data_IF_273871640681
#
_entry.id   IF_273871640681
#
_cell.length_a   1.000
_cell.length_b   1.000
_cell.length_c   1.000
_cell.angle_alpha   90.00
_cell.angle_beta   90.00
_cell.angle_gamma   90.00
#
_symmetry.space_group_name_H-M   'P 1'
#
loop_
_entity.id
_entity.type
_entity.pdbx_description
1 polymer ?
#
# COMPACT_ATOMS: atom_id res chain seq x y z
N UNK A 1 27.08 4.18 12.43
CA UNK A 1 25.95 4.81 13.29
C UNK A 1 24.67 4.56 11.47
N UNK A 2 23.80 5.18 12.25
CA UNK A 2 22.05 4.55 12.31
C UNK A 2 21.84 5.27 10.75
N UNK A 3 22.16 7.16 10.92
CA UNK A 3 21.59 7.88 10.48
C UNK A 3 22.82 7.45 8.63
N UNK A 4 24.00 6.95 8.41
CA UNK A 4 24.98 6.53 7.34
C UNK A 4 24.25 5.42 7.13
N UNK A 5 23.80 4.59 7.60
CA UNK A 5 22.73 3.55 7.05
C UNK A 5 21.70 3.64 6.20
N UNK A 6 20.80 5.01 6.56
CA UNK A 6 19.89 5.76 6.03
C UNK A 6 19.86 6.00 5.06
N UNK A 7 20.90 7.41 4.81
CA UNK A 7 21.70 7.50 3.83
C UNK A 7 22.15 6.69 2.77
N UNK A 8 22.80 5.69 2.66
CA UNK A 8 23.59 4.90 1.89
C UNK A 8 22.86 4.16 1.42
N UNK A 9 21.82 3.35 2.76
CA UNK A 9 21.27 2.26 2.04
C UNK A 9 20.20 2.05 2.01
N UNK A 10 19.32 2.69 2.97
CA UNK A 10 17.48 2.52 3.00
C UNK A 10 16.90 3.71 1.61
N UNK A 11 17.44 4.69 2.00
CA UNK A 11 16.87 5.85 1.30
C UNK A 11 17.19 5.61 -0.44
N UNK A 12 18.51 4.97 -0.60
CA UNK A 12 18.88 4.66 -2.24
C UNK A 12 17.74 4.00 -2.62
N UNK A 13 17.79 2.40 -1.94
CA UNK A 13 16.81 1.25 -2.47
C UNK A 13 15.40 1.75 -1.96
N UNK A 14 15.03 2.19 -1.29
CA UNK A 14 13.44 2.96 -1.60
C UNK A 14 13.25 4.02 -3.07
N UNK A 15 14.17 5.10 -2.84
CA UNK A 15 14.10 5.80 -4.11
C UNK A 15 14.11 5.16 -5.43
N UNK A 16 15.32 3.91 -5.48
CA UNK A 16 15.19 3.16 -7.02
C UNK A 16 13.87 2.40 -7.13
N UNK A 17 13.34 1.89 -5.85
CA UNK A 17 12.10 1.48 -6.25
C UNK A 17 10.68 2.03 -6.50
N UNK A 18 10.93 3.27 -6.06
CA UNK A 18 9.57 4.70 -6.82
C UNK A 18 9.86 4.80 -7.64
N UNK A 19 11.01 4.96 -8.12
CA UNK A 19 11.39 5.06 -9.96
C UNK A 19 11.08 4.43 -10.54
N UNK A 20 11.04 2.77 -10.43
CA UNK A 20 10.52 1.72 -11.24
C UNK A 20 9.12 1.81 -10.98
N UNK A 21 8.07 2.37 -10.05
CA UNK A 21 6.89 2.54 -10.00
C UNK A 21 6.58 3.82 -11.11
N UNK A 22 7.15 4.48 -10.78
CA UNK A 22 6.87 5.94 -11.34
C UNK A 22 6.95 5.01 -13.00
N UNK A 23 7.83 4.60 -13.53
CA UNK A 23 8.58 4.58 -15.01
C UNK A 23 7.10 3.24 -15.56
N UNK A 24 6.36 2.99 -14.55
CA UNK A 24 5.88 1.74 -14.66
C UNK A 24 4.32 2.06 -15.64
N UNK A 25 3.72 3.59 -14.36
CA UNK A 25 2.34 4.46 -14.13
C UNK A 25 2.66 5.34 -15.31
N UNK A 26 3.94 5.82 -16.05
CA UNK A 26 4.14 6.42 -17.10
C UNK A 26 4.14 5.87 -18.61
N UNK A 27 3.90 4.37 -18.60
CA UNK A 27 3.57 3.61 -19.62
C UNK A 27 1.94 3.23 -19.56
N UNK A 28 1.45 2.87 -18.74
CA UNK A 28 0.00 2.92 -17.93
C UNK A 28 -0.95 3.96 -18.98
N UNK A 29 -0.96 5.04 -18.46
CA UNK A 29 -1.81 6.35 -19.03
C UNK A 29 -2.68 6.26 -18.24
N UNK A 30 -3.60 7.45 -18.39
CA UNK A 30 -5.18 7.33 -17.61
C UNK A 30 -4.94 8.45 -16.09
N UNK A 31 -6.08 8.27 -15.36
CA UNK A 31 -6.78 9.27 -14.39
C UNK A 31 -6.28 8.15 -13.55
N UNK A 32 -6.39 6.77 -13.57
CA UNK A 32 -5.82 5.80 -12.09
C UNK A 32 -4.13 6.12 -12.63
N UNK A 33 -3.41 6.10 -13.37
CA UNK A 33 -2.21 5.99 -13.45
C UNK A 33 -1.40 7.85 -12.79
N UNK A 34 -2.26 9.16 -12.86
CA UNK A 34 -1.46 9.93 -12.37
C UNK A 34 -1.81 10.04 -11.36
N UNK A 35 -2.89 9.28 -10.14
CA UNK A 35 -3.10 9.46 -9.30
C UNK A 35 -1.82 8.50 -8.39
N UNK A 36 -1.30 7.31 -9.09
CA UNK A 36 -0.26 6.80 -8.70
C UNK A 36 0.91 7.47 -8.71
N UNK A 37 1.60 8.61 -9.86
CA UNK A 37 2.00 9.20 -10.24
C UNK A 37 2.30 10.48 -8.91
N UNK A 38 1.25 10.62 -8.68
CA UNK A 38 0.74 11.66 -7.58
C UNK A 38 1.29 11.60 -6.50
N UNK A 39 0.32 10.36 -6.06
CA UNK A 39 0.71 9.64 -4.76
C UNK A 39 2.41 9.52 -4.86
N UNK A 40 3.41 9.05 -5.60
CA UNK A 40 4.79 9.05 -5.05
C UNK A 40 5.35 10.06 -5.23
N UNK A 41 4.63 11.25 -5.72
CA UNK A 41 4.99 12.15 -5.72
C UNK A 41 5.07 13.16 -4.50
N UNK A 42 4.09 12.95 -3.98
CA UNK A 42 3.73 13.71 -2.87
C UNK A 42 4.04 12.99 -1.11
N UNK A 43 3.76 11.78 -1.51
CA UNK A 43 3.80 10.62 -0.18
C UNK A 43 5.46 10.01 -0.05
N UNK A 44 6.81 10.01 -0.86
CA UNK A 44 7.40 9.24 -1.21
C UNK A 44 8.24 9.16 0.84
N UNK A 45 8.18 10.19 1.52
CA UNK A 45 8.33 10.03 3.09
C UNK A 45 8.18 9.36 3.89
N UNK A 46 6.62 8.88 3.47
CA UNK A 46 6.35 7.65 3.63
C UNK A 46 7.05 6.22 3.99
N UNK A 47 7.33 6.04 2.72
CA UNK A 47 8.18 4.88 2.49
C UNK A 47 9.86 4.92 2.78
N UNK A 48 10.58 6.39 2.70
CA UNK A 48 12.04 6.80 3.37
C UNK A 48 11.87 6.47 4.70
N UNK A 49 10.50 7.36 5.46
CA UNK A 49 10.08 6.52 6.73
C UNK A 49 9.96 5.09 7.20
N UNK A 50 9.30 4.93 6.83
CA UNK A 50 9.24 3.13 7.11
C UNK A 50 10.19 2.61 6.51
N UNK A 51 11.27 2.76 5.53
CA UNK A 51 12.30 2.04 5.30
C UNK A 51 13.22 2.09 6.02
N UNK A 52 13.18 2.79 7.13
CA UNK A 52 14.03 2.75 8.24
C UNK A 52 14.00 1.77 9.07
N UNK A 53 13.15 0.85 8.82
CA UNK A 53 12.25 -0.09 10.07
C UNK A 53 13.02 -1.52 9.63
N UNK A 54 13.21 -1.46 8.19
CA UNK A 54 13.79 -2.58 7.66
C UNK A 54 15.72 -2.40 8.32
N UNK A 55 16.28 -2.22 8.92
CA UNK A 55 17.54 -1.91 9.76
C UNK A 55 17.30 -2.52 10.24
N UNK A 56 16.06 -2.98 11.56
CA UNK A 56 16.26 -3.79 12.55
C UNK A 56 16.00 -5.25 12.33
N UNK A 57 15.97 -5.79 10.70
CA UNK A 57 15.74 -6.92 10.62
C UNK A 57 17.47 -7.35 10.10
N UNK A 58 17.80 -8.59 10.42
CA UNK A 58 18.46 -9.49 10.03
C UNK A 58 19.30 -9.33 8.92
N UNK A 59 20.22 -8.94 8.68
CA UNK A 59 21.08 -8.75 6.93
C UNK A 59 20.77 -9.23 5.77
N UNK A 60 20.09 -10.16 6.25
CA UNK A 60 19.57 -11.66 4.92
C UNK A 60 17.78 -10.76 4.71
N UNK A 61 17.62 -10.95 5.58
CA UNK A 61 16.13 -10.84 5.90
C UNK A 61 15.72 -8.93 5.16
N UNK A 62 16.82 -8.24 5.20
CA UNK A 62 16.36 -6.68 5.57
C UNK A 62 15.86 -6.34 3.98
N UNK A 63 16.21 -6.98 2.76
CA UNK A 63 15.30 -6.27 1.65
C UNK A 63 14.40 -6.96 1.29
N UNK A 64 13.55 -7.94 1.99
CA UNK A 64 12.29 -8.45 2.11
C UNK A 64 11.50 -7.51 3.00
N UNK A 65 11.94 -7.49 3.90
CA UNK A 65 11.06 -6.26 4.71
C UNK A 65 11.24 -4.99 4.43
N UNK A 66 12.09 -4.16 3.32
CA UNK A 66 12.06 -3.32 2.95
C UNK A 66 11.33 -3.41 1.52
N UNK A 67 11.60 -4.51 1.29
CA UNK A 67 10.51 -4.36 -0.43
C UNK A 67 8.85 -4.58 0.51
N UNK A 68 8.94 -5.00 1.24
CA UNK A 68 7.14 -5.40 2.13
C UNK A 68 6.50 -4.13 2.27
N UNK A 69 7.63 -3.08 2.88
CA UNK A 69 7.03 -1.49 3.34
C UNK A 69 7.00 -0.80 2.63
N UNK A 70 8.18 -0.94 1.25
CA UNK A 70 7.96 -0.21 0.16
C UNK A 70 6.42 -0.18 -0.31
N UNK A 71 6.13 -1.43 -0.97
CA UNK A 71 4.95 -1.66 -1.52
C UNK A 71 3.49 -1.79 -0.89
N UNK A 72 3.63 -1.66 0.21
CA UNK A 72 2.48 -2.09 0.85
C UNK A 72 2.32 -0.79 1.76
N UNK A 73 2.96 -0.03 1.74
CA UNK A 73 2.79 1.57 1.64
C UNK A 73 2.31 2.20 0.42
N UNK A 74 3.36 2.11 -0.88
CA UNK A 74 2.45 2.49 -1.58
C UNK A 74 1.00 2.00 -2.35
N UNK A 75 1.03 0.66 -1.72
CA UNK A 75 -0.61 0.70 -1.97
C UNK A 75 -1.82 1.41 -0.71
N UNK A 76 -1.11 1.78 0.32
CA UNK A 76 -1.99 2.94 1.40
C UNK A 76 -1.83 4.30 0.47
N UNK A 77 -0.78 4.57 0.04
CA UNK A 77 -1.03 6.05 -0.44
C UNK A 77 -0.94 6.27 -1.69
N UNK A 78 -1.48 5.25 -2.35
CA UNK A 78 -2.25 4.96 -3.81
C UNK A 78 -3.96 5.24 -3.87
N UNK A 79 -4.20 4.35 -3.04
CA UNK A 79 -5.55 4.10 -2.55
C UNK A 79 -6.11 5.25 -1.52
N UNK A 80 -5.32 5.90 -0.93
CA UNK A 80 -5.76 7.33 -0.31
C UNK A 80 -6.06 8.53 -1.46
N UNK A 81 -5.12 8.58 -2.19
CA UNK A 81 -5.23 9.01 -3.64
C UNK A 81 -6.77 9.08 -4.36
N UNK A 82 -7.00 7.79 -4.70
CA UNK A 82 -8.00 7.18 -5.08
C UNK A 82 -9.28 7.74 -4.39
N UNK A 83 -9.42 7.24 -3.36
CA UNK A 83 -10.35 7.93 -2.64
C UNK A 83 -10.68 9.36 -2.59
N UNK A 84 -9.56 10.37 -2.22
CA UNK A 84 -9.91 11.75 -2.35
C UNK A 84 -9.80 12.44 -3.52
N UNK A 85 -9.72 12.09 -4.29
CA UNK A 85 -9.12 13.03 -5.94
C UNK A 85 -10.14 12.49 -6.65
N UNK A 86 -10.83 11.54 -6.65
CA UNK A 86 -12.05 11.15 -7.34
C UNK A 86 -13.35 11.35 -7.00
N UNK A 87 -13.44 12.39 -5.92
CA UNK A 87 -15.22 12.74 -5.25
C UNK A 87 -16.00 11.77 -4.67
N UNK A 88 -15.73 10.14 -5.05
CA UNK A 88 -16.12 9.21 -4.38
C UNK A 88 -16.79 9.41 -3.00
N UNK A 89 -17.43 9.30 -2.75
CA UNK A 89 -18.03 9.01 -0.86
C UNK A 89 -18.63 7.57 -0.65
N UNK A 90 -18.53 6.48 -1.34
CA UNK A 90 -18.83 5.30 -1.05
C UNK A 90 -18.47 4.43 -0.11
N UNK A 91 -18.55 3.89 1.25
CA UNK A 91 -17.84 2.94 2.43
C UNK A 91 -17.84 1.92 1.40
N UNK A 92 -18.21 1.22 0.30
CA UNK A 92 -18.92 0.03 -0.27
C UNK A 92 -17.39 0.32 -1.42
N UNK A 93 -17.60 1.31 -2.14
CA UNK A 93 -16.42 1.28 -3.03
C UNK A 93 -14.88 1.28 -2.39
N UNK A 94 -14.78 2.01 -1.13
CA UNK A 94 -13.45 2.23 -0.21
C UNK A 94 -13.35 0.86 0.07
N UNK A 95 -14.08 -0.12 0.73
CA UNK A 95 -13.76 -1.53 0.98
C UNK A 95 -13.08 -2.35 0.05
N UNK A 96 -13.91 -1.88 -0.72
CA UNK A 96 -13.84 -2.65 -2.43
C UNK A 96 -12.28 -2.71 -2.71
N UNK A 97 -11.48 -1.35 -3.25
CA UNK A 97 -10.57 -1.11 -3.45
C UNK A 97 -9.51 -1.58 -1.94
N UNK A 98 -9.69 -1.42 -1.10
CA UNK A 98 -9.07 -1.62 0.13
C UNK A 98 -8.89 -3.17 0.30
N UNK A 99 -9.51 -4.23 0.01
CA UNK A 99 -9.09 -5.44 0.20
C UNK A 99 -7.53 -6.07 -0.45
N UNK A 100 -7.08 -5.02 -1.28
CA UNK A 100 -5.84 -5.13 -2.11
C UNK A 100 -4.66 -4.97 -1.06
N UNK A 101 -5.42 -4.28 -0.03
CA UNK A 101 -4.54 -4.07 1.19
C UNK A 101 -4.39 -5.56 2.02
N UNK A 102 -5.36 -6.73 1.72
CA UNK A 102 -6.01 -7.66 2.83
C UNK A 102 -4.87 -8.86 2.13
N UNK A 103 -5.05 -8.64 0.40
CA UNK A 103 -5.15 -10.21 -0.45
C UNK A 103 -3.32 -9.66 0.10
N UNK A 104 -2.85 -8.33 -0.26
CA UNK A 104 -0.65 -8.52 -0.18
C UNK A 104 -0.69 -9.05 1.40
N UNK A 105 -1.60 -9.65 2.54
CA UNK A 105 -0.95 -10.02 3.32
C UNK A 105 -0.78 -11.37 2.94
N UNK A 106 -1.22 -11.98 2.02
CA UNK A 106 -1.59 -13.75 1.73
C UNK A 106 -0.56 -14.15 0.65
N UNK A 107 0.62 -14.70 0.87
CA UNK A 107 1.12 -14.43 0.25
C UNK A 107 1.63 -16.23 -0.57
N UNK A 108 0.65 -17.11 0.00
CA UNK A 108 0.13 -18.03 -0.63
C UNK A 108 -0.89 -18.55 -1.77
N UNK A 109 -1.51 -16.49 -1.70
CA UNK A 109 -2.29 -16.64 -2.73
C UNK A 109 -2.10 -16.12 -4.48
N UNK A 110 -2.74 -16.75 -4.99
CA UNK A 110 -2.33 -16.70 -6.64
C UNK A 110 -3.32 -15.76 -7.63
N UNK A 111 -4.12 -15.59 -6.98
CA UNK A 111 -5.55 -14.70 -7.74
C UNK A 111 -5.92 -13.63 -6.75
N UNK A 112 -5.95 -12.99 -7.74
CA UNK A 112 -6.37 -10.95 -7.06
C UNK A 112 -7.91 -10.91 -7.23
N UNK A 113 -8.18 -10.48 -6.08
CA UNK A 113 -10.08 -9.81 -6.20
C UNK A 113 -9.92 -9.03 -7.02
N UNK A 114 -11.02 -8.75 -7.65
CA UNK A 114 -11.89 -7.26 -8.42
C UNK A 114 -11.58 -6.04 -7.61
N UNK A 115 -10.24 -5.35 -7.64
CA UNK A 115 -10.00 -3.99 -6.43
C UNK A 115 -11.17 -2.90 -6.91
N UNK A 116 -11.62 -2.91 -8.34
CA UNK A 116 -12.03 -1.81 -9.08
C UNK A 116 -13.52 -2.35 -9.87
N UNK A 117 -14.04 -3.03 -8.98
CA UNK A 117 -15.70 -3.73 -10.05
C UNK A 117 -16.24 -2.81 -9.05
N UNK A 118 -16.14 -1.80 -8.36
CA UNK A 118 -16.93 -0.92 -8.05
C UNK A 118 -16.36 0.67 -8.03
N UNK A 119 -15.65 0.54 -8.73
CA UNK A 119 -14.75 1.68 -8.77
C UNK A 119 -15.05 2.24 -10.30
N UNK A 120 -15.16 3.99 -10.26
CA UNK A 120 -15.40 4.06 -11.75
C UNK A 120 -14.59 4.26 -12.99
N UNK A 121 -13.55 3.87 -12.52
CA UNK A 121 -11.98 3.92 -13.69
C UNK A 121 -11.29 2.00 -12.92
N UNK A 122 -11.26 1.18 -14.46
CA UNK A 122 -10.31 -0.06 -13.69
C UNK A 122 -9.54 -0.75 -14.28
N UNK A 123 -8.92 0.23 -15.20
CA UNK A 123 -7.41 -0.05 -15.59
C UNK A 123 -6.44 0.54 -15.07
N UNK A 124 -5.08 0.44 -14.30
CA UNK A 124 -4.16 1.00 -14.07
C UNK A 124 -2.96 0.06 -14.66
N UNK A 125 -3.31 -0.44 -15.26
CA UNK A 125 -2.22 -1.34 -16.42
C UNK A 125 -1.75 -2.60 -15.43
N UNK A 126 -2.25 -2.55 -14.63
CA UNK A 126 -1.78 -3.83 -13.52
C UNK A 126 -1.07 -3.45 -12.35
N UNK A 127 -0.97 -1.89 -12.22
CA UNK A 127 -0.03 -1.39 -11.09
C UNK A 127 -0.38 -2.07 -9.63
N UNK A 128 -2.07 -2.28 -9.44
CA UNK A 128 -2.09 -2.44 -7.97
C UNK A 128 -1.72 -3.88 -7.92
N UNK A 129 -1.64 -4.94 -8.88
CA UNK A 129 -1.91 -6.45 -8.70
C UNK A 129 -0.18 -6.08 -8.37
N UNK A 130 0.39 -5.68 -9.58
CA UNK A 130 1.90 -5.86 -9.27
C UNK A 130 2.41 -5.37 -7.64
N UNK A 131 2.23 -4.72 -7.27
CA UNK A 131 2.07 -4.03 -5.34
C UNK A 131 1.65 -5.03 -4.65
N UNK A 132 0.61 -5.73 -5.00
CA UNK A 132 0.15 -7.11 -3.78
C UNK A 132 1.07 -8.12 -4.27
N UNK A 133 1.34 -8.45 -5.60
CA UNK A 133 2.30 -9.34 -5.86
C UNK A 133 3.76 -9.83 -4.90
N UNK A 134 4.21 -7.96 -5.15
CA UNK A 134 5.57 -7.72 -4.37
C UNK A 134 5.48 -7.85 -3.05
N UNK A 135 4.22 -7.61 -2.01
CA UNK A 135 4.38 -7.53 -0.79
C UNK A 135 3.93 -9.66 -0.45
N UNK A 136 2.73 -10.36 -1.32
CA UNK A 136 2.97 -11.57 -1.36
C UNK A 136 4.68 -12.22 -1.30
N UNK A 137 5.09 -12.14 -2.40
CA UNK A 137 6.55 -12.23 -2.67
C UNK A 137 7.61 -12.08 -1.51
N UNK A 138 7.20 -10.39 -1.18
CA UNK A 138 8.18 -9.92 0.11
C UNK A 138 7.98 -11.25 1.59
N UNK A 139 6.95 -11.50 1.67
CA UNK A 139 6.47 -12.03 2.79
C UNK A 139 6.72 -13.37 2.96
N UNK A 140 6.34 -13.84 1.74
CA UNK A 140 6.60 -15.04 1.26
C UNK A 140 8.06 -15.89 1.69
N UNK A 141 8.98 -14.83 1.85
CA UNK A 141 10.40 -14.92 2.10
C UNK A 141 11.12 -14.55 3.59
N UNK A 142 9.76 -13.96 4.62
CA UNK A 142 9.85 -13.99 5.50
C UNK A 142 9.15 -15.02 6.74
N UNK A 143 10.76 -15.94 7.26
CA UNK A 143 10.21 -17.36 7.70
C UNK A 143 8.77 -17.13 8.96
N UNK A 144 9.20 -16.04 9.69
CA UNK A 144 8.27 -15.40 10.85
C UNK A 144 7.03 -14.46 10.83
N UNK A 145 6.86 -14.49 9.16
CA UNK A 145 5.39 -13.58 9.15
C UNK A 145 4.41 -14.72 9.24
N UNK A 146 3.98 -15.66 9.26
CA UNK A 146 3.30 -17.33 10.13
C UNK A 146 2.76 -16.23 11.56
N UNK A 147 3.58 -16.01 12.12
CA UNK A 147 3.76 -15.51 13.62
C UNK A 147 2.89 -13.91 13.69
N UNK A 148 2.81 -13.73 12.80
CA UNK A 148 2.61 -12.19 13.00
C UNK A 148 1.42 -11.81 12.22
N UNK A 149 1.24 -12.42 11.05
CA UNK A 149 -0.27 -12.50 10.10
C UNK A 149 -1.49 -12.21 10.77
N UNK A 150 -1.69 -12.64 11.64
CA UNK A 150 -3.03 -12.08 12.93
C UNK A 150 -3.11 -10.39 13.00
N UNK A 151 -1.70 -9.97 13.62
CA UNK A 151 -1.88 -9.00 14.16
C UNK A 151 -1.57 -7.94 12.93
N UNK A 152 -0.95 -8.39 11.78
CA UNK A 152 -1.01 -7.25 10.57
C UNK A 152 -2.47 -7.16 9.80
N UNK A 153 -3.27 -8.20 9.80
CA UNK A 153 -4.90 -8.21 9.40
C UNK A 153 -5.50 -7.56 10.05
N UNK A 154 -5.01 -7.41 11.41
CA UNK A 154 -6.36 -6.63 12.55
C UNK A 154 -6.01 -4.98 12.16
N UNK A 155 -4.68 -5.00 11.90
CA UNK A 155 -4.30 -3.44 12.21
C UNK A 155 -4.38 -2.84 10.91
N UNK A 156 -4.24 -3.92 9.77
CA UNK A 156 -4.70 -3.42 8.21
C UNK A 156 -6.26 -3.34 8.32
N UNK A 157 -7.08 -4.13 8.97
CA UNK A 157 -8.76 -4.12 9.04
C UNK A 157 -9.42 -2.61 9.55
N UNK A 158 -8.40 -2.41 10.75
CA UNK A 158 -8.65 -1.32 11.18
C UNK A 158 -8.21 0.33 10.90
N UNK A 159 -7.07 0.02 10.11
CA UNK A 159 -6.83 1.00 9.22
C UNK A 159 -7.68 1.32 7.32
N UNK A 160 -7.92 0.24 7.04
CA UNK A 160 -9.22 0.09 6.47
C UNK A 160 -10.50 0.80 6.30
N UNK A 161 -11.24 0.47 7.62
CA UNK A 161 -12.07 0.92 8.72
C UNK A 161 -12.38 2.35 8.77
N UNK A 162 -11.09 3.32 9.19
CA UNK A 162 -10.75 4.35 9.34
C UNK A 162 -10.73 5.00 7.88
N UNK A 163 -10.23 4.63 6.52
CA UNK A 163 -10.34 4.80 5.94
C UNK A 163 -11.29 4.85 4.96
N UNK A 164 -12.49 4.06 5.18
CA UNK A 164 -13.51 3.70 4.47
C UNK A 164 -14.71 4.77 4.82
N UNK A 165 -14.33 5.13 6.75
CA UNK A 165 -15.32 5.76 6.95
C UNK A 165 -14.50 7.75 7.03
N UNK A 166 -13.41 8.25 6.78
CA UNK A 166 -13.16 9.66 6.79
C UNK A 166 -13.70 10.02 5.69
N UNK A 167 -13.89 9.24 4.40
CA UNK A 167 -14.21 9.54 3.30
C UNK A 167 -15.49 9.85 3.05
N UNK A 168 -16.19 9.44 4.31
CA UNK A 168 -17.70 9.41 3.77
C UNK A 168 -18.35 10.42 4.08
N UNK A 169 -19.54 11.45 3.47
CA UNK A 169 -20.06 12.27 4.37
C UNK A 169 -19.71 12.73 5.83
N UNK A 170 -19.59 13.66 6.21
CA UNK A 170 -18.72 14.18 7.35
C UNK A 170 -19.39 13.50 8.97
N UNK A 171 -20.78 13.79 8.40
CA UNK A 171 -21.44 12.75 9.99
C UNK A 171 -21.46 11.66 9.59
N UNK A 172 -22.06 11.35 8.60
CA UNK A 172 -22.79 9.86 8.89
C UNK A 172 -20.96 9.13 9.36
N UNK A 173 -20.06 9.71 8.50
CA UNK A 173 -18.46 8.82 8.68
C UNK A 173 -18.21 9.04 10.22
N UNK A 174 -18.36 10.20 11.10
CA UNK A 174 -18.05 10.41 12.87
C UNK A 174 -19.07 9.31 13.30
N UNK A 175 -20.72 9.29 12.91
CA UNK A 175 -21.17 8.14 13.42
C UNK A 175 -20.70 6.83 13.56
N UNK A 176 -20.34 6.55 12.35
CA UNK A 176 -19.72 4.93 12.32
C UNK A 176 -18.27 5.09 12.97
N UNK A 177 -17.02 5.68 12.86
CA UNK A 177 -16.42 6.43 13.94
C UNK A 177 -16.52 5.69 15.48
N UNK A 178 -17.23 6.48 15.97
CA UNK A 178 -17.65 6.82 16.98
C UNK A 178 -18.81 4.89 18.09
N UNK A 179 -18.75 4.17 16.56
CA UNK A 179 -19.81 2.92 17.19
C UNK A 179 -18.36 1.26 17.31
N UNK A 180 -17.30 2.12 16.39
CA UNK A 180 -16.16 1.00 16.66
C UNK A 180 -15.80 0.50 18.24
#
# INVERSE_FOLDING_TARGET
>A
MILLRMLTLVFPAVKRRLDQYRRFLQGADGPLALQGLDSIRDKEFHCLGGGVYALLAPGKLRRHVLAFIIAFQTISDYLDNLCDRFGIQSEPVFRQLHTAMLDSLEPGATEHSDYYCLFPSRDDGGYLAMLVDQCREALAALPHYPGCKEYMLKFTRLYIDLQSYKHMERRAGEEKLAAM
#
